data_IF_921438173629
#
_entry.id   IF_921438173629
#
_cell.length_a   1.000
_cell.length_b   1.000
_cell.length_c   1.000
_cell.angle_alpha   90.00
_cell.angle_beta   90.00
_cell.angle_gamma   90.00
#
_symmetry.space_group_name_H-M   'P 1'
#
loop_
_entity.id
_entity.type
_entity.pdbx_description
1 polymer ?
#
# COMPACT_ATOMS: atom_id res chain seq x y z
N UNK A 1 -11.61 6.02 80.18
CA UNK A 1 -12.25 5.74 78.86
C UNK A 1 -11.77 6.07 77.81
N UNK A 2 -11.48 7.27 77.42
CA UNK A 2 -11.42 8.26 76.33
C UNK A 2 -9.91 7.88 75.59
N UNK A 3 -9.02 7.98 76.26
CA UNK A 3 -7.53 7.80 75.97
C UNK A 3 -7.37 6.26 74.78
N UNK A 4 -7.68 5.79 74.91
CA UNK A 4 -7.82 4.15 74.31
C UNK A 4 -8.44 4.32 72.75
N UNK A 5 -9.82 5.05 72.83
CA UNK A 5 -10.22 5.18 71.59
C UNK A 5 -9.81 6.26 70.69
N UNK A 6 -9.07 7.11 71.85
CA UNK A 6 -8.66 8.19 70.38
C UNK A 6 -7.33 7.46 69.56
N UNK A 7 -6.70 6.43 70.74
CA UNK A 7 -5.30 6.19 69.98
C UNK A 7 -6.30 5.07 68.71
N UNK A 8 -7.23 4.78 68.61
CA UNK A 8 -7.34 3.31 67.74
C UNK A 8 -8.20 3.94 66.68
N UNK A 9 -8.78 5.14 66.74
CA UNK A 9 -9.34 6.06 65.53
C UNK A 9 -7.78 6.92 64.80
N UNK A 10 -6.61 7.11 65.81
CA UNK A 10 -5.72 7.02 65.27
C UNK A 10 -4.86 6.03 64.49
N UNK A 11 -5.19 5.40 64.91
CA UNK A 11 -4.68 3.78 64.30
C UNK A 11 -5.52 3.60 63.18
N UNK A 12 -6.77 3.83 63.23
CA UNK A 12 -7.72 3.50 61.74
C UNK A 12 -7.29 4.49 60.10
N UNK A 13 -7.36 5.83 61.29
CA UNK A 13 -6.75 6.50 60.26
C UNK A 13 -5.64 6.45 59.54
N UNK A 14 -4.47 6.27 60.03
CA UNK A 14 -3.17 5.81 59.61
C UNK A 14 -2.94 5.21 58.79
N UNK A 15 -3.58 3.59 59.09
CA UNK A 15 -3.58 2.35 58.02
C UNK A 15 -3.92 2.69 56.90
N UNK A 16 -5.82 3.67 56.94
CA UNK A 16 -6.04 3.79 55.87
C UNK A 16 -5.45 4.61 55.11
N UNK A 17 -4.59 5.95 55.14
CA UNK A 17 -3.98 6.65 54.72
C UNK A 17 -2.43 6.18 53.92
N UNK A 18 -2.26 4.80 54.74
CA UNK A 18 -1.30 4.24 53.80
C UNK A 18 -1.21 3.80 52.73
N UNK A 19 -2.67 2.85 52.63
CA UNK A 19 -3.14 2.70 51.74
C UNK A 19 -3.21 2.83 50.32
N UNK A 20 -4.08 4.29 50.97
CA UNK A 20 -4.60 5.22 50.10
C UNK A 20 -3.46 6.16 49.37
N UNK A 21 -2.30 6.20 49.78
CA UNK A 21 -0.87 6.47 49.31
C UNK A 21 -0.26 5.52 48.00
N UNK A 22 -0.43 4.14 48.14
CA UNK A 22 0.11 3.28 47.23
C UNK A 22 -0.29 3.33 45.93
N UNK A 23 -2.06 3.75 46.50
CA UNK A 23 -3.15 3.48 45.15
C UNK A 23 -3.12 4.56 44.43
N UNK A 24 -2.53 5.62 44.93
CA UNK A 24 -1.92 7.20 44.47
C UNK A 24 -0.84 7.08 43.72
N UNK A 25 0.03 6.23 44.05
CA UNK A 25 1.28 5.85 43.25
C UNK A 25 1.19 5.34 42.02
N UNK A 26 0.18 4.35 42.15
CA UNK A 26 0.38 3.29 40.96
C UNK A 26 -0.95 4.07 39.80
N UNK A 27 -1.74 5.20 40.43
CA UNK A 27 -2.29 5.80 39.67
C UNK A 27 -1.73 6.80 38.45
N UNK A 28 -0.74 7.07 39.87
CA UNK A 28 -0.09 8.55 39.03
C UNK A 28 1.08 7.95 38.03
N UNK A 29 1.17 6.61 38.52
CA UNK A 29 2.65 6.11 37.58
C UNK A 29 1.51 5.39 35.69
N UNK A 30 0.52 5.17 35.92
CA UNK A 30 -0.57 4.56 35.12
C UNK A 30 -1.38 5.74 34.28
N UNK A 31 -1.60 7.29 34.86
CA UNK A 31 -1.42 8.16 34.04
C UNK A 31 -0.28 8.14 33.28
N UNK A 32 0.58 8.74 33.70
CA UNK A 32 1.67 9.06 32.87
C UNK A 32 2.15 8.11 31.96
N UNK A 33 1.59 6.78 32.07
CA UNK A 33 1.81 5.64 30.98
C UNK A 33 0.73 5.65 30.06
N UNK A 34 -0.58 6.13 30.26
CA UNK A 34 -1.40 6.69 29.69
C UNK A 34 -1.18 7.84 28.55
N UNK A 35 -0.08 8.86 29.03
CA UNK A 35 0.28 9.63 28.32
C UNK A 35 1.22 9.51 27.25
N UNK A 36 1.90 8.87 27.83
CA UNK A 36 3.09 8.05 26.77
C UNK A 36 2.51 7.83 25.92
N UNK A 37 1.33 6.73 25.88
CA UNK A 37 1.12 5.87 24.95
C UNK A 37 0.43 7.35 23.84
N UNK A 38 -0.33 7.63 24.72
CA UNK A 38 -1.18 8.98 23.79
C UNK A 38 -0.30 9.56 22.35
N UNK A 39 1.08 9.97 23.10
CA UNK A 39 2.51 10.77 22.17
C UNK A 39 2.39 9.84 21.27
N UNK A 40 2.76 8.42 22.09
CA UNK A 40 3.37 7.88 20.80
C UNK A 40 2.37 7.39 19.47
N UNK A 41 0.75 7.42 19.97
CA UNK A 41 -0.45 6.75 19.05
C UNK A 41 -0.37 8.28 18.31
N UNK A 42 -0.09 9.34 18.81
CA UNK A 42 0.17 10.22 17.96
C UNK A 42 0.97 10.52 16.78
N UNK A 43 2.11 9.99 17.54
CA UNK A 43 3.50 10.50 16.51
C UNK A 43 3.22 9.17 15.34
N UNK A 44 3.00 8.32 15.52
CA UNK A 44 2.76 7.08 14.81
C UNK A 44 1.46 7.52 14.22
N UNK A 45 -0.07 7.85 13.80
CA UNK A 45 -0.84 8.58 13.34
C UNK A 45 0.12 9.80 12.26
N UNK A 46 1.01 10.17 12.21
CA UNK A 46 1.51 11.03 12.03
C UNK A 46 2.45 10.24 10.75
N UNK A 47 3.41 9.80 11.12
CA UNK A 47 4.05 8.62 10.31
C UNK A 47 3.26 8.00 9.11
N UNK A 48 1.92 7.50 9.97
CA UNK A 48 1.24 6.66 8.73
C UNK A 48 0.67 7.51 7.79
N UNK A 49 0.62 8.81 8.01
CA UNK A 49 -0.12 10.06 7.03
C UNK A 49 1.09 10.21 6.31
N UNK A 50 2.31 10.41 6.65
CA UNK A 50 3.36 10.32 5.98
C UNK A 50 3.73 9.13 4.74
N UNK A 51 3.27 8.02 5.09
CA UNK A 51 3.63 7.03 4.78
C UNK A 51 2.62 6.93 3.93
N UNK A 52 1.36 6.92 4.20
CA UNK A 52 0.14 7.47 2.67
C UNK A 52 0.23 8.12 2.39
N UNK A 53 1.02 9.37 2.08
CA UNK A 53 1.44 10.33 1.19
C UNK A 53 2.22 10.19 0.26
N UNK A 54 3.35 9.56 0.67
CA UNK A 54 4.46 8.39 0.20
C UNK A 54 4.61 7.64 -0.47
N UNK A 55 3.30 6.54 -0.20
CA UNK A 55 2.45 6.13 -1.42
C UNK A 55 1.26 5.92 -2.41
N UNK A 56 0.90 7.05 -1.73
CA UNK A 56 -0.28 7.81 -2.94
C UNK A 56 0.79 8.31 -3.78
N UNK A 57 1.98 9.22 -4.00
CA UNK A 57 2.81 9.57 -4.84
C UNK A 57 3.60 8.44 -5.59
N UNK A 58 3.86 7.49 -4.76
CA UNK A 58 4.60 6.67 -5.50
C UNK A 58 3.24 5.08 -6.60
N UNK A 59 2.13 5.49 -5.91
CA UNK A 59 1.30 4.73 -7.01
C UNK A 59 0.46 6.13 -7.86
N UNK A 60 0.89 7.23 -7.63
CA UNK A 60 0.29 8.74 -8.56
C UNK A 60 1.53 7.69 -9.94
N UNK A 61 2.66 8.03 -9.45
CA UNK A 61 3.77 7.42 -10.80
C UNK A 61 3.62 6.20 -11.00
N UNK A 62 2.72 5.25 -10.09
CA UNK A 62 2.57 3.95 -10.59
C UNK A 62 1.27 3.84 -11.44
N UNK A 63 0.16 5.05 -11.44
CA UNK A 63 -0.63 5.22 -12.00
C UNK A 63 -1.22 6.01 -13.45
N UNK A 64 0.64 6.31 -13.79
CA UNK A 64 0.76 5.87 -15.58
C UNK A 64 0.11 4.60 -16.00
N UNK A 65 -0.94 4.08 -15.32
CA UNK A 65 -2.02 2.82 -15.66
C UNK A 65 -1.65 2.66 -17.09
N UNK A 66 -0.64 1.46 -16.98
CA UNK A 66 -0.37 0.41 -18.03
C UNK A 66 -1.51 -0.22 -18.26
N UNK A 67 -2.73 0.62 -18.72
CA UNK A 67 -4.12 0.15 -19.16
C UNK A 67 -3.82 -1.52 -19.80
N UNK A 68 -4.06 -2.27 -19.79
CA UNK A 68 -3.55 -3.49 -19.99
C UNK A 68 -4.21 -3.56 -21.64
N UNK A 69 -2.90 -3.71 -22.46
CA UNK A 69 -3.48 -3.07 -23.63
C UNK A 69 -4.73 -3.60 -24.58
N UNK A 70 -5.54 -3.42 -25.18
CA UNK A 70 -6.76 -3.99 -25.48
C UNK A 70 -6.49 -4.49 -27.27
N UNK A 71 -7.29 -5.66 -27.25
CA UNK A 71 -6.88 -6.40 -28.21
C UNK A 71 -6.61 -5.45 -29.76
N UNK A 72 -7.31 -4.30 -29.62
CA UNK A 72 -7.37 -3.07 -30.67
C UNK A 72 -6.42 -2.96 -30.20
N UNK A 73 -5.15 -2.08 -28.98
CA UNK A 73 -4.30 -1.49 -29.05
C UNK A 73 -3.10 -2.41 -29.31
N UNK A 74 -3.48 -3.73 -29.52
CA UNK A 74 -2.50 -4.62 -29.87
C UNK A 74 -2.31 -5.09 -31.28
N UNK A 75 -3.31 -4.83 -31.81
CA UNK A 75 -3.74 -5.70 -33.45
C UNK A 75 -2.80 -3.96 -34.07
N UNK A 76 -3.59 -2.67 -33.65
CA UNK A 76 -2.90 -1.32 -34.10
C UNK A 76 -1.62 -1.67 -34.40
N UNK A 77 -0.77 -1.46 -32.74
CA UNK A 77 0.77 -1.71 -32.55
C UNK A 77 1.27 -2.68 -33.72
N UNK A 78 0.92 -3.94 -33.66
CA UNK A 78 1.22 -4.49 -34.97
C UNK A 78 1.23 -4.36 -36.42
N UNK A 79 0.05 -3.88 -36.87
CA UNK A 79 -0.32 -3.12 -37.50
C UNK A 79 0.83 -1.88 -38.46
N UNK A 80 1.28 -1.09 -37.26
CA UNK A 80 2.22 -0.12 -37.43
C UNK A 80 3.30 -0.18 -37.21
N UNK A 81 3.65 -1.67 -36.19
CA UNK A 81 5.29 -2.10 -37.04
C UNK A 81 5.45 -3.11 -37.95
N UNK A 82 4.43 -3.09 -39.04
CA UNK A 82 4.26 -4.31 -40.67
C UNK A 82 4.09 -5.66 -40.06
N UNK A 83 3.68 -5.90 -38.82
CA UNK A 83 3.45 -7.17 -38.75
C UNK A 83 2.33 -8.34 -38.99
N UNK A 84 1.58 -7.12 -38.87
CA UNK A 84 -0.41 -7.57 -39.03
C UNK A 84 -1.30 -6.87 -39.74
N UNK A 85 -1.02 -7.56 -40.88
CA UNK A 85 -2.18 -7.10 -42.28
C UNK A 85 -4.00 -7.26 -42.20
N UNK A 86 -4.13 -7.47 -40.66
CA UNK A 86 -6.20 -7.65 -40.58
C UNK A 86 -6.24 -6.40 -40.70
N UNK A 87 -8.10 -7.34 -40.12
CA UNK A 87 -8.84 -5.87 -39.62
C UNK A 87 -8.53 -5.56 -38.20
N UNK A 88 -8.45 -4.56 -37.44
CA UNK A 88 -8.24 -4.11 -35.93
C UNK A 88 -9.88 -4.09 -35.53
N UNK A 89 -10.33 -5.78 -34.81
CA UNK A 89 -11.53 -6.40 -34.62
C UNK A 89 -11.16 -6.10 -33.11
N UNK A 90 -9.82 -6.31 -32.49
CA UNK A 90 -10.09 -6.65 -30.63
C UNK A 90 -9.86 -7.59 -30.64
N UNK A 91 -10.10 -8.60 -31.67
CA UNK A 91 -10.20 -10.62 -31.19
C UNK A 91 -8.66 -11.06 -31.75
N UNK A 92 -8.03 -11.57 -30.72
CA UNK A 92 -6.61 -12.08 -30.36
C UNK A 92 -6.81 -13.50 -31.24
N UNK A 93 -7.20 -13.65 -32.72
CA UNK A 93 -6.91 -14.46 -33.04
C UNK A 93 -5.84 -15.27 -33.65
N UNK A 94 -5.72 -16.17 -34.61
CA UNK A 94 -4.47 -16.59 -35.19
C UNK A 94 -3.93 -15.71 -35.83
N UNK A 95 -4.41 -15.28 -36.59
CA UNK A 95 -3.64 -13.83 -37.33
C UNK A 95 -3.01 -13.20 -36.81
N UNK A 96 -3.33 -12.21 -35.81
CA UNK A 96 -2.51 -11.72 -34.57
C UNK A 96 -2.07 -12.62 -33.75
N UNK A 97 -2.24 -13.64 -33.48
CA UNK A 97 -1.03 -14.42 -33.01
C UNK A 97 0.28 -14.65 -33.51
N UNK A 98 -0.05 -15.04 -34.75
CA UNK A 98 1.05 -15.37 -35.61
C UNK A 98 1.74 -13.64 -35.88
N UNK A 99 1.24 -12.68 -36.15
CA UNK A 99 1.98 -11.37 -35.80
C UNK A 99 2.80 -10.99 -34.49
N UNK A 100 2.00 -11.37 -33.65
CA UNK A 100 3.06 -11.33 -32.20
C UNK A 100 4.18 -12.15 -32.54
N UNK A 101 4.11 -13.77 -32.41
CA UNK A 101 5.42 -14.27 -33.04
C UNK A 101 6.28 -13.98 -33.76
N UNK A 102 5.58 -13.21 -34.80
CA UNK A 102 6.89 -12.65 -35.87
C UNK A 102 7.49 -11.55 -35.10
N UNK A 103 6.93 -10.42 -34.63
CA UNK A 103 7.09 -9.24 -33.70
C UNK A 103 8.15 -9.66 -33.21
N UNK A 104 8.16 -10.73 -32.01
CA UNK A 104 8.90 -11.34 -31.37
C UNK A 104 10.12 -12.03 -31.69
N UNK A 105 10.12 -12.33 -32.67
CA UNK A 105 11.22 -12.91 -33.02
C UNK A 105 12.24 -11.85 -33.81
N UNK A 106 11.61 -10.45 -34.61
CA UNK A 106 12.66 -9.40 -35.01
C UNK A 106 12.86 -8.78 -34.24
N UNK A 107 12.36 -8.62 -32.75
CA UNK A 107 12.77 -8.39 -31.95
C UNK A 107 13.65 -8.80 -31.08
N UNK A 108 14.09 -9.94 -30.63
CA UNK A 108 14.70 -11.17 -30.23
C UNK A 108 13.71 -11.74 -28.50
N UNK A 109 12.98 -11.54 -28.94
CA UNK A 109 11.93 -12.12 -27.79
C UNK A 109 11.44 -13.57 -27.79
N UNK A 110 11.18 -14.17 -27.31
CA UNK A 110 10.73 -15.75 -27.31
C UNK A 110 9.41 -15.83 -28.28
N UNK A 111 9.49 -15.98 -29.15
CA UNK A 111 7.99 -16.41 -30.28
C UNK A 111 6.73 -17.10 -29.66
N UNK A 112 6.25 -16.71 -28.65
CA UNK A 112 4.83 -17.62 -27.76
C UNK A 112 3.91 -17.19 -28.45
N UNK A 113 3.83 -16.05 -29.59
CA UNK A 113 2.45 -15.10 -29.49
C UNK A 113 1.69 -14.60 -28.42
N UNK A 114 2.35 -14.67 -26.98
CA UNK A 114 1.58 -13.75 -25.90
C UNK A 114 2.33 -12.69 -25.81
N UNK A 115 1.13 -11.64 -25.65
CA UNK A 115 1.47 -10.53 -25.30
C UNK A 115 1.46 -9.92 -23.90
N UNK A 116 2.89 -10.47 -23.37
CA UNK A 116 3.29 -9.87 -21.88
C UNK A 116 3.93 -8.73 -21.55
N UNK A 117 4.22 -8.35 -20.39
CA UNK A 117 5.31 -7.17 -20.45
C UNK A 117 6.25 -6.69 -21.40
N UNK A 118 7.53 -7.62 -21.10
CA UNK A 118 8.64 -7.24 -22.24
C UNK A 118 7.93 -7.08 -24.08
N UNK A 119 6.76 -7.62 -24.18
CA UNK A 119 6.57 -7.89 -25.42
C UNK A 119 6.12 -6.46 -26.07
N UNK A 120 4.57 -6.33 -24.49
CA UNK A 120 3.92 -4.70 -24.64
C UNK A 120 4.80 -3.46 -24.55
N UNK A 121 5.70 -3.91 -23.81
CA UNK A 121 7.02 -2.46 -23.56
C UNK A 121 7.54 -1.89 -24.74
N UNK A 122 7.80 -2.91 -25.46
CA UNK A 122 8.48 -2.51 -27.16
C UNK A 122 7.39 -2.09 -28.13
N UNK A 123 6.30 -3.03 -28.14
CA UNK A 123 5.09 -2.94 -29.10
C UNK A 123 4.26 -1.51 -28.91
N UNK A 124 4.22 -0.75 -27.95
CA UNK A 124 3.73 0.03 -27.49
C UNK A 124 4.19 1.57 -27.97
N UNK A 125 5.64 1.52 -28.52
CA UNK A 125 6.28 2.84 -29.12
C UNK A 125 5.45 2.87 -30.19
N UNK A 126 4.64 1.55 -30.79
CA UNK A 126 4.49 2.10 -32.22
C UNK A 126 2.80 2.33 -32.37
N UNK A 127 2.48 2.50 -31.10
CA UNK A 127 1.12 3.12 -30.76
C UNK A 127 1.30 4.85 -30.12
N UNK A 128 2.13 5.44 -30.14
CA UNK A 128 2.29 6.51 -29.52
C UNK A 128 2.94 7.53 -30.75
N UNK A 129 2.91 7.10 -31.93
CA UNK A 129 2.62 8.30 -33.04
C UNK A 129 1.84 8.85 -33.14
N UNK A 130 2.34 10.62 -32.44
CA UNK A 130 1.44 11.69 -32.47
C UNK A 130 2.17 12.14 -34.40
#
# INVERSE_FOLDING_TARGET
>A
MSKNLIVLLFLAFAASGCATLEYQGKINTLEGRAEQLQKENAMLRDKVVALEDALSDATKKQKVVLKAPTGRDIQTALKNAGFYQGEIDGKIGTKTKGAVMKFQEANGLNPDGSVGSRTWEKLSEYTKQE
#
